data_IF_636969653787
#
_entry.id   IF_636969653787
#
_cell.length_a   1.000
_cell.length_b   1.000
_cell.length_c   1.000
_cell.angle_alpha   90.00
_cell.angle_beta   90.00
_cell.angle_gamma   90.00
#
_symmetry.space_group_name_H-M   'P 1'
#
loop_
_entity.id
_entity.type
_entity.pdbx_description
1 polymer ?
#
# COMPACT_ATOMS: atom_id res chain seq x y z
N UNK A 1 -10.99 14.44 28.19
CA UNK A 1 -10.12 13.30 27.81
C UNK A 1 -9.57 14.51 26.66
N UNK A 2 -8.40 13.78 25.84
CA UNK A 2 -7.44 14.43 25.14
C UNK A 2 -8.29 13.60 23.82
N UNK A 3 -9.07 14.48 22.99
CA UNK A 3 -9.48 13.55 21.88
C UNK A 3 -7.87 13.29 20.73
N UNK A 4 -7.85 12.59 20.69
CA UNK A 4 -6.36 11.79 19.56
C UNK A 4 -6.85 12.03 18.28
N UNK A 5 -7.33 13.22 17.59
CA UNK A 5 -8.22 13.67 16.50
C UNK A 5 -6.33 14.38 15.88
N UNK A 6 -6.56 13.14 14.51
CA UNK A 6 -5.48 13.67 13.06
C UNK A 6 -6.08 13.91 12.45
N UNK A 7 -5.97 15.17 11.70
CA UNK A 7 -6.30 15.74 10.56
C UNK A 7 -5.38 15.66 9.59
N UNK A 8 -5.71 14.81 8.63
CA UNK A 8 -5.17 14.20 6.84
C UNK A 8 -5.98 15.23 6.08
N UNK A 9 -7.47 15.44 6.33
CA UNK A 9 -7.45 16.35 4.92
C UNK A 9 -6.30 16.96 4.09
N UNK A 10 -6.80 17.26 2.89
CA UNK A 10 -6.13 17.71 1.88
C UNK A 10 -4.87 17.11 1.65
N UNK A 11 -4.32 16.01 2.03
CA UNK A 11 -3.90 14.48 1.88
C UNK A 11 -3.77 13.40 0.51
N UNK A 12 -5.71 13.70 0.50
CA UNK A 12 -5.91 13.00 -0.30
C UNK A 12 -5.67 11.26 0.00
N UNK A 13 -4.96 10.62 -0.97
CA UNK A 13 -4.74 9.13 -1.42
C UNK A 13 -3.49 9.28 -0.25
N UNK A 14 -2.47 10.27 0.11
CA UNK A 14 -1.37 9.93 0.14
C UNK A 14 -1.09 9.72 1.92
N UNK A 15 -2.10 9.38 2.55
CA UNK A 15 -2.46 8.94 4.23
C UNK A 15 -1.12 8.42 4.47
N UNK A 16 -0.41 9.14 5.56
CA UNK A 16 0.96 8.29 6.22
C UNK A 16 0.51 6.97 7.44
N UNK A 17 -0.32 5.88 6.45
CA UNK A 17 -0.18 4.64 7.46
C UNK A 17 0.46 4.28 8.02
N UNK A 18 1.67 4.60 7.91
CA UNK A 18 2.15 3.81 8.97
C UNK A 18 2.31 4.67 10.27
N UNK A 19 2.68 6.01 10.16
CA UNK A 19 2.12 6.58 11.44
C UNK A 19 1.05 6.60 11.70
N UNK A 20 -0.09 6.69 10.97
CA UNK A 20 -1.40 5.72 11.94
C UNK A 20 -1.84 4.62 12.26
N UNK A 21 -0.95 3.74 12.06
CA UNK A 21 -0.83 2.26 12.81
C UNK A 21 0.09 2.60 13.66
N UNK A 22 0.79 3.48 14.02
CA UNK A 22 1.95 3.03 15.26
C UNK A 22 1.19 4.01 16.60
N UNK A 23 0.35 5.10 15.71
CA UNK A 23 -0.82 5.90 16.59
C UNK A 23 -2.18 5.05 17.13
N UNK A 24 -2.40 4.39 16.54
CA UNK A 24 -3.77 3.36 17.12
C UNK A 24 -3.36 2.22 17.93
N UNK A 25 -1.54 1.76 17.83
CA UNK A 25 -0.97 0.78 18.13
C UNK A 25 -0.85 1.53 20.02
N UNK A 26 0.14 2.60 19.54
CA UNK A 26 0.32 3.47 21.31
C UNK A 26 -1.22 3.53 22.10
N UNK A 27 -2.26 4.04 21.13
CA UNK A 27 -3.25 4.53 21.95
C UNK A 27 -4.46 4.00 22.08
N UNK A 28 -4.56 3.15 21.29
CA UNK A 28 -5.38 1.92 21.10
C UNK A 28 -6.47 3.05 20.35
N UNK A 29 -7.01 3.80 20.74
CA UNK A 29 -7.96 4.51 19.79
C UNK A 29 -7.52 6.12 19.04
N UNK A 30 -7.58 6.10 17.96
CA UNK A 30 -7.43 7.55 17.14
C UNK A 30 -8.97 7.73 16.02
N UNK A 31 -8.81 9.03 16.28
CA UNK A 31 -9.71 9.81 15.52
C UNK A 31 -9.69 10.38 13.97
N UNK A 32 -9.73 9.90 12.83
CA UNK A 32 -8.82 11.06 11.87
C UNK A 32 -10.18 11.37 10.96
N UNK A 33 -9.35 13.05 10.48
CA UNK A 33 -10.70 13.30 9.36
C UNK A 33 -9.96 13.42 8.21
N UNK A 34 -10.71 12.94 7.12
CA UNK A 34 -10.16 12.65 5.84
C UNK A 34 -11.01 13.30 4.94
N UNK A 35 -10.38 13.51 3.46
CA UNK A 35 -11.30 14.15 2.77
C UNK A 35 -12.33 12.66 2.45
N UNK A 36 -13.61 13.54 2.24
CA UNK A 36 -14.53 12.52 1.81
C UNK A 36 -14.49 11.12 1.03
N UNK A 37 -13.30 11.53 0.20
CA UNK A 37 -13.46 10.47 -0.84
C UNK A 37 -12.51 9.31 -0.51
N UNK A 38 -12.08 9.72 0.63
CA UNK A 38 -10.82 9.09 1.09
C UNK A 38 -11.19 8.30 1.94
N UNK A 39 -12.29 8.28 2.82
CA UNK A 39 -12.47 7.63 3.90
C UNK A 39 -13.13 6.25 3.77
N UNK A 40 -13.38 5.81 2.04
CA UNK A 40 -13.10 3.76 2.31
C UNK A 40 -11.77 3.58 2.23
N UNK A 41 -11.61 4.62 1.84
CA UNK A 41 -9.70 3.72 2.20
C UNK A 41 -9.14 3.67 3.54
N UNK A 42 -9.77 4.48 4.14
CA UNK A 42 -8.84 4.47 5.86
C UNK A 42 -9.56 2.99 6.74
N UNK A 43 -11.03 3.26 5.84
CA UNK A 43 -12.09 1.97 6.70
C UNK A 43 -11.72 0.75 5.97
N UNK A 44 -11.33 0.26 4.77
CA UNK A 44 -10.79 -0.73 4.60
C UNK A 44 -9.76 -1.40 5.23
N UNK A 45 -8.55 -0.12 5.26
CA UNK A 45 -7.34 -0.43 5.79
C UNK A 45 -7.19 -0.80 7.17
N UNK A 46 -8.18 -0.17 7.85
CA UNK A 46 -8.66 -0.72 9.25
C UNK A 46 -8.76 -2.05 9.71
N UNK A 47 -10.10 -2.18 8.48
CA UNK A 47 -10.69 -3.67 8.40
C UNK A 47 -9.44 -4.98 8.22
N UNK A 48 -8.72 -4.58 7.16
CA UNK A 48 -7.50 -5.28 6.85
C UNK A 48 -6.49 -5.57 7.68
N UNK A 49 -6.55 -4.78 8.64
CA UNK A 49 -5.59 -4.97 10.11
C UNK A 49 -6.08 -5.29 11.16
N UNK A 50 -7.03 -5.54 11.02
CA UNK A 50 -7.67 -6.04 12.15
C UNK A 50 -8.36 -5.28 13.52
N UNK A 51 -8.78 -3.91 12.93
CA UNK A 51 -8.76 -2.67 13.73
C UNK A 51 -10.13 -2.58 13.71
N UNK A 52 -11.30 -2.26 14.23
CA UNK A 52 -12.48 -1.15 14.13
C UNK A 52 -12.26 -0.37 13.99
N UNK A 53 -13.32 0.38 12.74
CA UNK A 53 -13.42 1.38 11.95
C UNK A 53 -14.90 1.82 12.05
N UNK A 54 -14.91 3.14 12.41
CA UNK A 54 -16.80 3.73 12.08
C UNK A 54 -16.41 5.03 11.95
N UNK A 55 -17.50 5.39 10.94
CA UNK A 55 -17.65 6.61 10.62
C UNK A 55 -18.40 7.22 11.68
N UNK A 56 -17.73 8.73 12.13
CA UNK A 56 -18.96 9.47 12.86
C UNK A 56 -18.71 11.04 12.77
N UNK A 57 -19.53 11.98 12.44
CA UNK A 57 -19.08 13.34 12.37
C UNK A 57 -18.46 13.88 11.14
N UNK A 58 -17.80 12.98 9.92
CA UNK A 58 -17.21 13.24 9.34
C UNK A 58 -15.93 12.80 9.82
N UNK A 59 -15.55 12.06 10.75
CA UNK A 59 -14.54 11.71 10.76
C UNK A 59 -14.56 9.97 10.65
N UNK A 60 -13.69 9.44 10.45
CA UNK A 60 -12.80 7.86 10.80
C UNK A 60 -12.37 7.80 12.15
N UNK A 61 -13.18 7.02 13.05
CA UNK A 61 -12.86 6.77 14.44
C UNK A 61 -11.86 5.26 13.69
N UNK A 62 -10.81 5.01 14.79
CA UNK A 62 -10.19 3.54 14.62
C UNK A 62 -10.04 3.37 15.52
N UNK A 63 -10.03 2.03 16.23
CA UNK A 63 -9.93 1.20 17.40
C UNK A 63 -9.53 -0.33 17.23
N UNK A 64 -8.40 -0.82 18.73
CA UNK A 64 -8.11 -1.89 18.65
C UNK A 64 -9.33 -2.72 19.51
N UNK A 65 -10.25 -1.81 19.80
CA UNK A 65 -11.14 -2.72 20.83
C UNK A 65 -12.62 -2.25 19.78
N UNK A 66 -13.70 -3.08 20.15
CA UNK A 66 -15.21 -2.68 19.40
C UNK A 66 -15.61 -1.31 20.02
N UNK A 67 -15.51 -0.98 18.53
CA UNK A 67 -16.69 0.45 18.93
C UNK A 67 -17.96 0.21 18.75
N UNK A 68 -18.72 0.82 20.04
CA UNK A 68 -19.90 0.74 20.30
C UNK A 68 -21.26 1.29 19.41
N UNK A 69 -20.45 1.50 18.44
CA UNK A 69 -22.09 1.82 17.38
C UNK A 69 -21.66 0.88 16.40
N UNK A 70 -22.47 0.58 16.05
CA UNK A 70 -23.03 -0.66 14.74
C UNK A 70 -21.61 -0.68 13.85
N UNK A 71 -20.73 -1.62 14.08
CA UNK A 71 -19.65 -1.58 13.98
C UNK A 71 -19.81 -3.13 12.54
N UNK A 72 -19.62 -2.56 11.20
CA UNK A 72 -19.49 -3.66 11.02
C UNK A 72 -18.31 -4.60 10.89
N UNK A 73 -19.12 -5.84 11.65
CA UNK A 73 -17.80 -7.11 11.42
C UNK A 73 -17.11 -7.14 10.54
N UNK A 74 -15.71 -7.34 10.17
CA UNK A 74 -15.29 -8.01 9.45
C UNK A 74 -16.03 -9.71 9.04
N UNK A 75 -16.69 -9.37 7.80
CA UNK A 75 -16.81 -10.85 7.54
C UNK A 75 -16.00 -11.09 6.59
N UNK A 76 -14.71 -12.09 7.48
CA UNK A 76 -14.16 -12.78 6.97
C UNK A 76 -14.40 -13.57 6.03
N UNK A 77 -15.51 -13.45 5.08
CA UNK A 77 -15.12 -14.28 3.77
C UNK A 77 -14.04 -14.52 3.13
N UNK A 78 -13.23 -15.05 3.97
CA UNK A 78 -12.32 -15.99 2.80
C UNK A 78 -12.54 -16.32 1.74
N UNK A 79 -13.55 -15.55 0.86
CA UNK A 79 -14.03 -15.90 -0.75
C UNK A 79 -12.52 -16.11 -1.77
N UNK A 80 -11.99 -17.40 -1.62
CA UNK A 80 -11.34 -17.74 -2.49
C UNK A 80 -10.44 -19.09 -1.90
N UNK A 81 -11.19 -20.18 -2.28
CA UNK A 81 -10.39 -21.60 -2.62
C UNK A 81 -9.86 -21.55 -3.58
N UNK A 82 -8.86 -21.25 -3.92
CA UNK A 82 -7.77 -21.26 -4.72
C UNK A 82 -6.87 -22.16 -4.47
N UNK A 83 -7.53 -23.69 -4.97
CA UNK A 83 -6.27 -24.75 -5.01
C UNK A 83 -4.35 -24.07 -4.29
N UNK A 84 -4.03 -24.49 -3.92
CA UNK A 84 -2.55 -24.24 -3.35
C UNK A 84 -2.09 -25.39 -4.69
N UNK A 85 -1.70 -24.47 -5.80
CA UNK A 85 -0.44 -24.80 -6.85
C UNK A 85 0.48 -24.67 -5.92
N UNK A 86 1.72 -25.23 -5.65
CA UNK A 86 2.80 -25.07 -4.98
C UNK A 86 3.10 -23.89 -5.65
N UNK A 87 3.20 -22.01 -5.75
CA UNK A 87 3.86 -21.50 -6.05
C UNK A 87 5.04 -21.16 -6.21
N UNK A 88 6.17 -21.78 -6.90
CA UNK A 88 7.53 -20.95 -6.45
C UNK A 88 7.75 -19.77 -6.11
N UNK A 89 8.56 -19.77 -5.17
CA UNK A 89 8.49 -18.58 -4.73
C UNK A 89 8.92 -17.18 -5.52
N UNK A 90 8.51 -16.40 -5.79
CA UNK A 90 8.47 -15.37 -7.00
C UNK A 90 8.89 -14.19 -5.58
N UNK A 91 9.92 -14.02 -6.19
CA UNK A 91 11.40 -12.74 -5.46
C UNK A 91 11.22 -11.66 -5.96
N UNK A 92 11.24 -10.83 -5.32
CA UNK A 92 11.55 -9.62 -6.02
C UNK A 92 13.04 -9.39 -6.68
N UNK A 93 13.64 -8.69 -7.73
CA UNK A 93 14.62 -9.07 -8.65
C UNK A 93 14.44 -7.79 -9.30
N UNK A 94 15.39 -7.01 -9.60
CA UNK A 94 15.83 -6.00 -10.69
C UNK A 94 16.19 -6.38 -11.79
N UNK A 95 15.45 -6.32 -12.63
CA UNK A 95 15.90 -6.79 -14.45
C UNK A 95 16.24 -5.80 -14.81
N UNK A 96 17.84 -5.54 -14.80
CA UNK A 96 18.79 -4.45 -15.54
C UNK A 96 18.42 -4.52 -17.00
N UNK A 97 19.02 -5.60 -17.48
CA UNK A 97 18.71 -5.66 -19.12
C UNK A 97 17.21 -5.05 -19.78
N UNK A 98 16.49 -5.27 -19.05
CA UNK A 98 14.91 -5.04 -19.36
C UNK A 98 14.66 -3.62 -18.86
N UNK A 99 15.32 -3.18 -18.26
CA UNK A 99 15.02 -1.60 -17.49
C UNK A 99 14.07 -0.61 -18.45
N UNK A 100 13.42 -0.45 -17.47
CA UNK A 100 12.34 0.91 -18.28
C UNK A 100 12.34 2.56 -17.81
N UNK A 101 13.23 3.42 -18.62
CA UNK A 101 13.44 4.71 -17.65
C UNK A 101 12.16 5.20 -17.93
N UNK A 102 11.54 5.24 -19.55
CA UNK A 102 10.37 5.66 -19.64
C UNK A 102 9.17 5.53 -18.44
N UNK A 103 9.12 4.18 -18.08
CA UNK A 103 8.43 4.26 -16.65
C UNK A 103 8.74 4.70 -15.35
N UNK A 104 9.81 4.55 -15.34
CA UNK A 104 10.66 5.75 -14.06
C UNK A 104 10.58 6.55 -13.96
N UNK A 105 10.11 7.55 -15.29
CA UNK A 105 10.41 8.97 -15.57
C UNK A 105 8.82 9.32 -14.90
N UNK A 106 7.69 8.44 -15.76
CA UNK A 106 5.74 8.76 -15.74
C UNK A 106 5.49 8.35 -13.93
N UNK A 107 6.81 7.63 -13.39
CA UNK A 107 6.15 6.59 -11.99
C UNK A 107 7.24 7.98 -11.20
N UNK A 108 7.84 8.73 -11.63
CA UNK A 108 8.18 10.30 -10.87
C UNK A 108 7.23 11.22 -10.66
N UNK A 109 6.93 11.60 -11.69
CA UNK A 109 5.79 12.76 -12.27
C UNK A 109 4.88 12.50 -11.41
N UNK A 110 4.29 13.47 -10.09
CA UNK A 110 3.10 13.79 -8.95
C UNK A 110 1.67 13.29 -9.74
N UNK A 111 1.82 14.30 -11.01
CA UNK A 111 0.40 14.10 -11.52
C UNK A 111 -0.01 12.59 -12.26
N UNK A 112 1.11 12.10 -12.91
CA UNK A 112 0.61 10.60 -13.43
C UNK A 112 0.52 9.75 -11.79
N UNK A 113 1.25 9.75 -10.66
CA UNK A 113 0.70 9.27 -9.89
C UNK A 113 -0.64 9.61 -9.13
N UNK A 114 -0.97 11.19 -8.83
CA UNK A 114 -2.38 11.13 -8.28
C UNK A 114 -3.48 10.40 -9.58
N UNK A 115 -3.43 11.16 -10.55
CA UNK A 115 -4.50 10.72 -11.87
C UNK A 115 -4.31 9.47 -12.49
N UNK A 116 -3.52 8.45 -11.86
CA UNK A 116 -3.27 6.82 -12.39
C UNK A 116 -3.38 6.34 -11.22
N UNK A 117 -2.11 6.45 -10.29
CA UNK A 117 -1.62 5.29 -9.43
C UNK A 117 -2.38 5.09 -8.57
N UNK A 118 -2.78 6.03 -8.21
CA UNK A 118 -3.52 6.27 -6.46
C UNK A 118 -5.23 6.12 -7.06
N UNK A 119 -5.61 5.94 -7.99
CA UNK A 119 -6.64 5.41 -8.27
C UNK A 119 -7.05 4.00 -8.61
N UNK A 120 -5.51 3.56 -9.08
CA UNK A 120 -6.04 2.68 -9.07
C UNK A 120 -6.18 1.20 -8.16
N UNK A 121 -6.95 -0.17 -9.13
CA UNK A 121 -7.46 -1.20 -7.92
C UNK A 121 -6.30 -1.63 -7.28
N UNK A 122 -6.41 -1.52 -5.88
CA UNK A 122 -5.73 -2.43 -4.83
C UNK A 122 -5.82 -4.09 -4.91
N UNK A 123 -4.89 -4.84 -5.08
CA UNK A 123 -4.37 -5.84 -5.02
C UNK A 123 -4.08 -6.28 -4.03
N UNK A 124 -3.19 -6.12 -3.32
CA UNK A 124 -2.68 -6.43 -2.12
C UNK A 124 -2.09 -5.38 -1.23
N UNK A 125 -2.22 -5.55 -0.11
CA UNK A 125 -2.16 -4.43 1.42
C UNK A 125 -1.53 -5.36 2.26
N UNK A 126 -0.35 -5.13 2.65
CA UNK A 126 0.32 -5.68 3.13
C UNK A 126 2.34 -5.98 3.82
N UNK A 127 2.84 -6.73 4.41
CA UNK A 127 3.96 -6.85 4.66
C UNK A 127 4.43 -7.23 3.07
N UNK A 128 5.90 -6.24 2.61
CA UNK A 128 6.73 -6.99 1.40
C UNK A 128 7.51 -8.86 1.47
N UNK A 129 6.46 -9.71 2.36
CA UNK A 129 7.01 -10.81 2.15
C UNK A 129 5.62 -11.77 2.45
N UNK A 130 6.26 -13.22 2.10
CA UNK A 130 5.08 -13.81 2.42
C UNK A 130 4.08 -14.01 1.05
N UNK A 131 3.48 -15.41 1.39
CA UNK A 131 3.10 -16.41 0.08
C UNK A 131 1.81 -15.20 -0.64
N UNK A 132 0.97 -14.47 -0.32
CA UNK A 132 -0.17 -13.40 -0.04
C UNK A 132 1.04 -12.05 -1.08
N UNK A 133 1.55 -11.70 -1.06
CA UNK A 133 2.41 -11.11 -1.66
C UNK A 133 3.30 -11.44 -2.67
N UNK A 134 3.98 -12.81 -2.67
CA UNK A 134 4.28 -13.37 -4.17
C UNK A 134 3.28 -13.67 -4.54
N UNK A 135 2.22 -14.28 -4.53
CA UNK A 135 1.12 -13.92 -5.54
C UNK A 135 0.68 -12.54 -5.99
N UNK A 136 0.89 -11.74 -5.53
CA UNK A 136 0.30 -10.20 -5.97
C UNK A 136 1.27 -9.80 -6.82
N UNK A 137 2.84 -10.08 -6.75
CA UNK A 137 3.88 -9.59 -7.42
C UNK A 137 4.08 -10.54 -9.27
N UNK A 138 3.75 -11.92 -8.87
CA UNK A 138 3.97 -12.60 -9.89
C UNK A 138 2.74 -12.44 -11.18
N UNK A 139 2.48 -11.35 -10.86
CA UNK A 139 1.25 -11.37 -12.04
C UNK A 139 1.79 -10.84 -13.55
N UNK A 140 1.54 -11.72 -14.62
CA UNK A 140 1.70 -11.25 -15.76
C UNK A 140 1.91 -9.70 -16.57
N UNK A 141 0.33 -9.81 -16.37
CA UNK A 141 0.17 -8.02 -16.49
C UNK A 141 1.11 -6.64 -15.95
N UNK A 142 1.58 -7.28 -15.15
CA UNK A 142 2.59 -6.38 -13.98
C UNK A 142 1.48 -5.59 -12.96
N UNK A 143 2.46 -5.18 -12.02
CA UNK A 143 1.50 -4.40 -10.92
C UNK A 143 2.78 -3.09 -10.22
N UNK A 144 1.96 -2.31 -9.27
CA UNK A 144 2.79 -1.27 -9.51
C UNK A 144 2.72 -1.60 -7.57
N UNK A 145 4.20 -1.47 -7.09
CA UNK A 145 4.30 -1.19 -6.00
C UNK A 145 3.90 -0.12 -5.15
N UNK A 146 3.61 0.46 -4.39
CA UNK A 146 3.89 1.98 -3.34
C UNK A 146 4.55 1.02 -1.92
N UNK A 147 5.41 1.93 -1.60
CA UNK A 147 6.55 1.33 -0.63
C UNK A 147 6.80 2.42 0.10
N UNK A 148 6.09 3.01 1.50
CA UNK A 148 7.22 3.90 2.29
C UNK A 148 8.34 3.23 3.49
N UNK A 149 9.18 3.93 3.54
CA UNK A 149 10.42 3.72 3.77
C UNK A 149 11.63 4.90 3.78
N UNK A 150 11.71 5.13 5.29
CA UNK A 150 12.42 6.36 6.25
C UNK A 150 11.20 7.89 5.65
N UNK A 151 9.80 7.54 5.55
CA UNK A 151 9.24 8.47 5.26
C UNK A 151 9.36 9.29 3.98
N UNK A 152 9.78 8.22 2.64
CA UNK A 152 9.22 9.02 1.57
C UNK A 152 8.83 7.66 0.68
N UNK A 153 7.70 8.13 0.07
CA UNK A 153 7.04 6.84 -0.98
C UNK A 153 7.78 6.84 -2.03
N UNK A 154 8.14 5.41 -2.13
CA UNK A 154 8.59 4.82 -3.82
C UNK A 154 7.52 4.30 -4.58
N UNK A 155 7.76 4.36 -6.00
CA UNK A 155 6.94 3.54 -6.38
C UNK A 155 7.80 2.78 -7.85
N UNK A 156 7.17 1.47 -7.66
CA UNK A 156 8.08 0.48 -8.35
C UNK A 156 7.25 -0.65 -9.31
N UNK A 157 7.57 -0.55 -10.64
CA UNK A 157 6.46 -1.46 -11.33
C UNK A 157 7.62 -2.91 -11.77
N UNK A 158 5.90 -3.92 -11.58
CA UNK A 158 7.19 -4.86 -11.44
C UNK A 158 6.03 -6.06 -12.62
N UNK A 159 6.74 -6.96 -12.82
CA UNK A 159 5.59 -7.72 -13.89
C UNK A 159 6.86 -9.36 -13.52
N UNK A 160 5.91 -10.20 -12.92
CA UNK A 160 6.41 -11.60 -12.61
C UNK A 160 7.50 -11.76 -11.50
N UNK A 161 7.57 -10.85 -10.60
CA UNK A 161 8.82 -10.62 -9.79
C UNK A 161 9.92 -9.62 -10.05
N UNK A 162 9.78 -9.25 -11.49
CA UNK A 162 11.15 -8.17 -11.97
C UNK A 162 10.58 -7.04 -11.53
N UNK A 163 11.18 -6.25 -10.92
CA UNK A 163 11.63 -5.15 -11.15
C UNK A 163 11.63 -4.27 -12.75
N UNK A 164 11.13 -3.52 -13.72
CA UNK A 164 11.60 -3.16 -14.55
C UNK A 164 11.41 -1.58 -14.44
N UNK A 165 10.71 -0.95 -13.51
CA UNK A 165 11.27 0.32 -13.07
C UNK A 165 10.88 0.99 -11.59
N UNK A 166 11.68 2.23 -11.34
CA UNK A 166 11.16 2.53 -9.76
C UNK A 166 11.57 3.91 -9.99
N UNK A 167 11.08 4.68 -9.06
CA UNK A 167 10.77 5.88 -8.75
C UNK A 167 10.58 6.19 -7.38
N UNK A 168 11.10 7.50 -6.76
CA UNK A 168 10.40 8.20 -6.05
C UNK A 168 9.99 9.83 -6.59
N UNK A 169 8.56 9.90 -6.07
CA UNK A 169 8.08 11.47 -6.63
C UNK A 169 9.18 12.73 -6.70
N UNK A 170 9.45 12.95 -8.27
CA UNK A 170 10.47 13.62 -8.72
C UNK A 170 11.61 13.20 -8.79
N UNK A 171 12.18 11.71 -8.61
CA UNK A 171 13.24 11.47 -8.71
C UNK A 171 13.05 9.69 -9.58
N UNK A 172 13.44 9.97 -10.57
CA UNK A 172 13.50 8.17 -11.50
C UNK A 172 14.90 7.86 -10.50
N UNK A 173 14.69 6.65 -10.08
CA UNK A 173 15.50 5.36 -9.70
C UNK A 173 16.62 4.86 -11.12
N UNK A 174 17.71 4.93 -11.31
CA UNK A 174 18.46 3.85 -11.95
C UNK A 174 18.45 2.36 -11.18
N UNK A 175 18.60 1.39 -12.09
CA UNK A 175 18.57 0.23 -11.42
C UNK A 175 19.41 -0.04 -10.26
N UNK A 176 20.82 0.47 -10.37
CA UNK A 176 21.15 0.28 -8.95
C UNK A 176 20.42 0.96 -7.99
N UNK A 177 19.88 1.99 -7.67
CA UNK A 177 19.20 2.52 -7.07
C UNK A 177 18.13 1.69 -6.36
N UNK A 178 17.47 0.84 -7.44
CA UNK A 178 16.46 0.15 -7.35
C UNK A 178 16.90 -1.16 -6.70
N UNK A 179 17.74 -1.71 -6.90
CA UNK A 179 18.40 -2.95 -6.57
C UNK A 179 18.62 -2.51 -4.59
N UNK A 180 19.19 -1.68 -4.32
CA UNK A 180 19.81 -1.27 -2.85
C UNK A 180 17.46 -1.36 -2.45
N UNK A 181 16.88 -0.53 -2.40
CA UNK A 181 15.69 -0.08 -2.71
C UNK A 181 15.05 -1.50 -2.55
N UNK A 182 14.95 -2.71 -2.93
CA UNK A 182 14.71 -4.30 -3.22
C UNK A 182 15.00 -4.66 -1.96
N UNK A 183 16.24 -4.57 -1.85
CA UNK A 183 17.36 -5.06 -0.29
C UNK A 183 16.41 -4.56 0.48
N UNK A 184 16.37 -3.15 0.73
CA UNK A 184 16.03 -2.77 1.77
C UNK A 184 14.44 -3.32 2.22
N UNK A 185 13.82 -3.53 1.29
CA UNK A 185 11.85 -4.09 1.70
C UNK A 185 12.37 -5.33 2.07
N UNK A 186 13.34 -6.63 1.48
CA UNK A 186 13.51 -7.71 1.89
C UNK A 186 14.21 -7.70 3.60
N UNK A 187 15.02 -6.91 3.43
CA UNK A 187 15.29 -6.81 5.13
C UNK A 187 14.64 -5.90 6.28
N UNK A 188 14.09 -5.19 5.80
CA UNK A 188 13.03 -4.15 6.46
C UNK A 188 11.66 -4.61 7.14
N UNK A 189 11.66 -6.24 6.55
CA UNK A 189 10.84 -7.41 7.90
C UNK A 189 9.35 -6.84 8.00
N UNK A 190 8.75 -5.67 8.34
CA UNK A 190 7.43 -5.20 8.52
C UNK A 190 6.96 -3.74 7.50
N UNK A 191 7.89 -3.81 6.45
CA UNK A 191 7.36 -2.70 5.42
C UNK A 191 6.78 -3.33 5.03
N UNK A 192 5.63 -2.21 5.06
CA UNK A 192 4.41 -2.04 4.90
C UNK A 192 4.51 -1.55 3.13
N UNK A 193 3.67 -2.72 2.26
CA UNK A 193 3.62 -2.41 0.65
C UNK A 193 1.86 -2.04 0.03
N UNK A 194 1.37 -1.13 -0.38
CA UNK A 194 0.24 -1.09 -1.49
C UNK A 194 1.06 -1.38 -2.69
N UNK A 195 0.19 -2.58 -3.40
CA UNK A 195 0.25 -3.24 -4.96
C UNK A 195 -1.20 -2.86 -5.69
N UNK A 196 -1.01 -2.35 -6.80
CA UNK A 196 -2.53 -2.03 -7.41
C UNK A 196 -1.60 -2.43 -8.59
N UNK A 197 -3.17 -3.27 -9.81
CA UNK A 197 -3.28 -3.46 -10.23
C UNK A 197 -2.84 -2.16 -11.66
N UNK A 198 -1.65 -3.10 -12.35
CA UNK A 198 -1.20 -2.08 -13.73
C UNK A 198 -1.45 -2.34 -14.66
N UNK A 199 -2.32 -3.31 -14.89
CA UNK A 199 -2.38 -3.84 -16.03
C UNK A 199 -3.68 -2.62 -17.36
N UNK A 200 -3.58 -1.25 -17.25
CA UNK A 200 -4.20 -0.04 -17.49
C UNK A 200 -3.38 1.01 -17.55
N UNK A 201 -2.14 1.02 -17.00
CA UNK A 201 -1.47 1.89 -16.78
C UNK A 201 -0.41 2.50 -17.51
N UNK A 202 -0.10 1.41 -18.62
CA UNK A 202 0.86 1.79 -19.22
C UNK A 202 0.59 1.39 -20.64
#
# INVERSE_FOLDING_TARGET
>A
MAQNLVDYRGLGPFLPFGVLERMVRDMGTVTVAVDPGVEPLVMTWAQRRGYYAARRDGVVLISVAPIETESVKPTVEASGKTSAKAVTAVELRVDVENWRSDIAEKLSDVTFIITTVLRAPIVYRGPARGPAFNSAIGVKSGVLLRASIGGQDYFIYVVEGRVLAAAQIGRPLTPKQAESLVQQLKEGGDVVVTVYDASKMF
#
